data_IF_559200025301
#
_entry.id   IF_559200025301
#
_cell.length_a   1.000
_cell.length_b   1.000
_cell.length_c   1.000
_cell.angle_alpha   90.00
_cell.angle_beta   90.00
_cell.angle_gamma   90.00
#
_symmetry.space_group_name_H-M   'P 1'
#
loop_
_entity.id
_entity.type
_entity.pdbx_description
1 polymer ?
#
# COMPACT_ATOMS: atom_id res chain seq x y z
N UNK A 1 -17.27 16.50 -44.72
CA UNK A 1 -17.52 17.21 -43.80
C UNK A 1 -18.11 16.68 -42.93
N UNK A 2 -17.63 15.75 -42.02
CA UNK A 2 -17.89 15.16 -40.65
C UNK A 2 -17.25 14.40 -39.47
N UNK A 3 -16.16 15.73 -39.06
CA UNK A 3 -14.98 15.32 -37.75
C UNK A 3 -15.52 15.34 -36.52
N UNK A 4 -15.67 17.24 -36.37
CA UNK A 4 -16.08 17.46 -34.78
C UNK A 4 -16.96 16.55 -33.69
N UNK A 5 -17.57 15.57 -34.58
CA UNK A 5 -18.57 14.86 -33.68
C UNK A 5 -18.07 13.67 -33.09
N UNK A 6 -17.27 13.18 -34.49
CA UNK A 6 -16.73 11.72 -34.03
C UNK A 6 -15.84 12.22 -32.99
N UNK A 7 -14.48 13.28 -33.12
CA UNK A 7 -13.53 13.50 -32.50
C UNK A 7 -13.86 12.97 -30.80
N UNK A 8 -15.23 14.14 -30.80
CA UNK A 8 -15.32 14.38 -29.54
C UNK A 8 -16.25 12.83 -28.96
N UNK A 9 -16.45 12.28 -29.78
CA UNK A 9 -17.44 10.52 -29.28
C UNK A 9 -15.76 10.14 -29.09
N UNK A 10 -14.93 9.43 -29.64
CA UNK A 10 -13.75 9.07 -28.83
C UNK A 10 -13.15 10.20 -27.71
N UNK A 11 -13.13 10.88 -27.63
CA UNK A 11 -12.28 11.92 -26.42
C UNK A 11 -13.33 11.41 -25.09
N UNK A 12 -14.51 11.40 -25.44
CA UNK A 12 -15.55 10.78 -24.54
C UNK A 12 -15.30 9.24 -23.90
N UNK A 13 -15.10 8.67 -24.85
CA UNK A 13 -14.93 6.99 -24.71
C UNK A 13 -13.67 6.91 -24.20
N UNK A 14 -12.34 7.88 -24.67
CA UNK A 14 -10.81 7.76 -23.80
C UNK A 14 -10.95 8.20 -22.24
N UNK A 15 -11.98 9.08 -22.32
CA UNK A 15 -12.39 9.66 -20.55
C UNK A 15 -12.74 8.85 -19.52
N UNK A 16 -14.08 7.73 -20.49
CA UNK A 16 -14.42 7.15 -19.18
C UNK A 16 -13.97 5.82 -19.14
N UNK A 17 -12.75 5.64 -19.95
CA UNK A 17 -11.63 3.86 -19.96
C UNK A 17 -10.48 4.67 -18.52
N UNK A 18 -10.38 5.75 -18.79
CA UNK A 18 -9.70 6.37 -17.78
C UNK A 18 -10.53 5.68 -16.61
N UNK A 19 -10.98 6.39 -16.13
CA UNK A 19 -11.98 6.58 -14.47
C UNK A 19 -12.16 4.85 -14.25
N UNK A 20 -11.98 4.03 -15.32
CA UNK A 20 -12.82 2.43 -15.14
C UNK A 20 -11.27 1.79 -14.48
N UNK A 21 -9.77 2.41 -14.97
CA UNK A 21 -8.86 1.68 -14.11
C UNK A 21 -8.64 1.75 -12.84
N UNK A 22 -9.37 2.41 -12.25
CA UNK A 22 -9.42 2.88 -10.88
C UNK A 22 -9.73 1.86 -10.23
N UNK A 23 -8.41 0.92 -9.68
CA UNK A 23 -8.69 -0.59 -9.03
C UNK A 23 -9.12 -0.62 -7.51
N UNK A 24 -9.69 -1.08 -7.25
CA UNK A 24 -9.99 -1.00 -5.67
C UNK A 24 -8.80 -1.83 -5.03
N UNK A 25 -7.93 -1.02 -4.01
CA UNK A 25 -7.67 -1.60 -2.94
C UNK A 25 -8.68 -2.37 -1.61
N UNK A 26 -8.19 -3.50 -1.96
CA UNK A 26 -8.72 -4.63 -1.08
C UNK A 26 -7.74 -5.06 -0.26
N UNK A 27 -8.24 -5.06 1.41
CA UNK A 27 -7.63 -5.11 2.42
C UNK A 27 -7.95 -6.44 2.57
N UNK A 28 -6.71 -7.31 2.32
CA UNK A 28 -7.04 -8.87 3.06
C UNK A 28 -7.95 -9.29 4.05
N UNK A 29 -6.98 -9.15 5.05
CA UNK A 29 -7.05 -9.18 6.47
C UNK A 29 -6.70 -8.24 7.15
N UNK A 30 -7.15 -8.30 9.05
CA UNK A 30 -6.71 -7.10 10.16
C UNK A 30 -6.67 -8.69 10.76
N UNK A 31 -5.67 -8.60 11.85
CA UNK A 31 -5.39 -9.76 13.08
C UNK A 31 -5.33 -8.78 13.77
N UNK A 32 -5.60 -8.73 14.93
CA UNK A 32 -5.61 -8.14 16.32
C UNK A 32 -6.31 -8.83 17.36
N UNK A 33 -5.83 -8.82 18.38
CA UNK A 33 -6.93 -9.42 19.88
C UNK A 33 -8.21 -8.74 19.81
N UNK A 34 -9.22 -9.18 20.40
CA UNK A 34 -10.64 -8.97 20.50
C UNK A 34 -10.34 -7.66 21.49
N UNK A 35 -9.87 -7.63 22.72
CA UNK A 35 -9.68 -6.17 23.49
C UNK A 35 -8.69 -5.46 23.56
N UNK A 36 -7.88 -5.38 22.31
CA UNK A 36 -7.04 -4.42 22.02
C UNK A 36 -8.09 -3.41 20.84
N UNK A 37 -8.14 -2.19 22.22
CA UNK A 37 -9.24 -1.23 21.66
C UNK A 37 -8.35 0.27 21.77
N UNK A 38 -6.87 -0.31 22.09
CA UNK A 38 -5.99 1.39 22.08
C UNK A 38 -5.37 1.68 20.73
N UNK A 39 -5.70 2.98 20.43
CA UNK A 39 -4.58 3.00 19.30
C UNK A 39 -2.84 2.84 18.84
N UNK A 40 -2.02 2.47 17.84
CA UNK A 40 -0.99 1.70 18.20
C UNK A 40 0.39 3.27 18.29
N UNK A 41 0.60 3.25 19.22
CA UNK A 41 1.78 3.95 19.55
C UNK A 41 2.99 4.28 18.89
N UNK A 42 2.98 2.82 18.78
CA UNK A 42 4.01 2.48 17.98
C UNK A 42 3.96 1.21 16.60
N UNK A 43 4.81 1.21 15.80
CA UNK A 43 4.35 0.17 14.61
C UNK A 43 5.39 -0.07 13.90
N UNK A 44 5.92 -1.78 13.47
CA UNK A 44 6.57 -2.18 12.64
C UNK A 44 6.00 -2.00 11.04
N UNK A 45 6.25 -0.95 10.40
CA UNK A 45 5.77 -1.16 8.88
C UNK A 45 6.74 -2.38 7.90
N UNK A 46 5.94 -3.55 7.29
CA UNK A 46 6.95 -4.53 6.86
C UNK A 46 5.62 -4.58 5.40
N UNK A 47 6.31 -4.48 4.52
CA UNK A 47 6.09 -4.63 2.68
C UNK A 47 6.98 -5.63 1.96
N UNK A 48 6.01 -6.81 1.88
CA UNK A 48 6.41 -7.86 0.89
C UNK A 48 6.79 -7.64 -0.99
N UNK A 49 7.89 -6.96 -1.34
CA UNK A 49 7.95 -6.89 -2.71
C UNK A 49 9.53 -7.42 -3.10
N UNK A 50 9.91 -8.06 -4.06
CA UNK A 50 10.44 -8.38 -4.55
C UNK A 50 12.03 -7.71 -5.18
N UNK A 51 11.93 -6.64 -5.29
CA UNK A 51 12.55 -5.19 -5.45
C UNK A 51 12.90 -4.49 -3.92
N UNK A 52 14.27 -4.60 -4.02
CA UNK A 52 14.26 -3.74 -2.43
C UNK A 52 13.57 -2.05 -2.22
N UNK A 53 14.03 -1.90 -3.90
CA UNK A 53 13.71 0.06 -4.11
C UNK A 53 12.11 -0.31 -3.89
N UNK A 54 11.26 -1.11 -4.41
CA UNK A 54 9.77 -1.11 -3.70
C UNK A 54 9.25 -1.30 -2.68
N UNK A 55 9.95 -2.44 -2.01
CA UNK A 55 9.91 -2.23 -0.43
C UNK A 55 9.91 -1.08 0.62
N UNK A 56 11.63 -0.09 -0.04
CA UNK A 56 11.84 0.40 0.74
C UNK A 56 11.01 1.85 0.51
N UNK A 57 10.67 1.77 -0.98
CA UNK A 57 9.60 3.31 -1.02
C UNK A 57 8.24 2.77 -0.47
N UNK A 58 7.63 1.67 -0.61
CA UNK A 58 6.52 1.47 0.56
C UNK A 58 6.48 1.75 2.00
N UNK A 59 7.49 1.16 2.22
CA UNK A 59 7.73 1.02 3.84
C UNK A 59 7.70 3.01 4.02
N UNK A 60 9.07 3.60 3.44
CA UNK A 60 8.66 5.09 3.80
C UNK A 60 7.26 5.63 3.53
N UNK A 61 6.46 5.70 2.33
CA UNK A 61 5.30 6.56 2.20
C UNK A 61 4.40 5.96 3.57
N UNK A 62 3.95 4.80 3.62
CA UNK A 62 3.37 4.42 4.67
C UNK A 62 3.89 4.44 6.22
N UNK A 63 5.06 4.36 6.08
CA UNK A 63 5.65 5.06 7.58
C UNK A 63 5.51 6.70 7.77
N UNK A 64 5.58 7.42 7.05
CA UNK A 64 5.37 9.11 6.98
C UNK A 64 3.94 9.38 7.14
N UNK A 65 3.46 8.56 6.10
CA UNK A 65 1.72 8.40 6.51
C UNK A 65 1.26 8.42 8.02
N UNK A 66 1.99 7.27 8.62
CA UNK A 66 1.84 6.93 10.25
C UNK A 66 2.10 7.91 11.09
N UNK A 67 3.28 8.41 10.78
CA UNK A 67 4.07 9.66 11.55
C UNK A 67 3.45 10.63 11.62
N UNK A 68 3.21 10.83 10.63
CA UNK A 68 1.95 12.24 10.38
C UNK A 68 0.90 12.46 11.87
N UNK A 69 0.61 11.05 11.68
CA UNK A 69 -0.49 11.04 12.81
C UNK A 69 -0.13 10.98 14.17
N UNK A 70 1.16 10.83 14.23
CA UNK A 70 1.46 10.54 15.64
C UNK A 70 2.17 8.94 16.03
N UNK A 71 1.94 8.53 15.10
CA UNK A 71 2.30 7.18 15.49
C UNK A 71 3.92 6.77 15.57
N UNK A 72 4.38 6.42 16.12
CA UNK A 72 6.23 6.04 16.13
C UNK A 72 6.33 4.86 15.20
N UNK A 73 6.58 5.35 14.11
CA UNK A 73 7.40 3.99 12.92
C UNK A 73 8.35 3.53 12.77
N UNK A 74 8.71 2.14 13.09
CA UNK A 74 10.14 1.52 12.36
C UNK A 74 9.99 1.24 11.17
N UNK A 75 10.82 1.26 10.65
CA UNK A 75 10.44 0.79 8.92
C UNK A 75 11.38 -0.83 8.44
N UNK A 76 11.19 -1.45 8.44
CA UNK A 76 11.27 -3.39 8.19
C UNK A 76 12.65 -3.34 7.68
N UNK A 77 13.05 -3.01 6.19
CA UNK A 77 14.10 -2.79 5.80
C UNK A 77 15.39 -2.09 6.57
N UNK A 78 14.96 -1.36 7.55
CA UNK A 78 16.19 -0.98 8.00
C UNK A 78 16.78 -1.99 9.43
N UNK A 79 15.50 -2.81 10.32
CA UNK A 79 15.71 -3.86 11.12
C UNK A 79 16.05 -5.23 10.71
N UNK A 80 15.71 -5.54 9.70
CA UNK A 80 15.26 -6.75 9.08
C UNK A 80 15.75 -6.60 7.58
N UNK A 81 16.61 -6.42 7.03
CA UNK A 81 17.41 -6.24 5.99
C UNK A 81 17.40 -7.50 4.71
N UNK A 82 17.13 -8.74 5.33
CA UNK A 82 17.69 -9.71 4.73
C UNK A 82 16.20 -10.50 4.45
N UNK A 83 15.20 -9.69 4.53
CA UNK A 83 13.63 -10.32 4.39
C UNK A 83 13.48 -10.50 2.97
N UNK A 84 14.84 -11.77 2.55
CA UNK A 84 14.20 -12.41 1.18
C UNK A 84 13.04 -14.11 1.32
N UNK A 85 12.94 -14.30 2.56
CA UNK A 85 12.01 -15.39 2.50
C UNK A 85 10.61 -14.65 2.21
N UNK A 86 10.11 -15.08 2.24
CA UNK A 86 7.63 -14.82 2.52
C UNK A 86 8.09 -14.59 3.95
N UNK A 87 8.03 -14.07 4.98
CA UNK A 87 7.49 -14.02 6.50
C UNK A 87 6.17 -14.65 6.24
N UNK A 88 6.40 -15.71 6.61
CA UNK A 88 4.80 -16.15 6.83
C UNK A 88 4.59 -15.66 7.91
N UNK A 89 2.77 -16.01 8.83
CA UNK A 89 2.87 -15.37 9.88
C UNK A 89 3.60 -16.33 10.85
N UNK A 90 3.75 -17.26 10.64
CA UNK A 90 4.04 -17.83 11.83
C UNK A 90 5.76 -17.33 12.27
N UNK A 91 6.45 -16.90 11.14
CA UNK A 91 7.72 -16.37 11.27
C UNK A 91 7.57 -14.54 12.01
N UNK A 92 6.71 -14.15 12.08
CA UNK A 92 6.11 -12.60 12.74
C UNK A 92 5.60 -13.30 14.05
N UNK A 93 4.99 -13.89 14.53
CA UNK A 93 4.69 -14.11 15.80
C UNK A 93 5.77 -15.33 17.01
N UNK A 94 6.81 -15.56 16.62
CA UNK A 94 7.70 -16.47 17.17
C UNK A 94 8.79 -15.18 18.00
#
# INVERSE_FOLDING_TARGET
MSTPKFFCACLVLLLLTLTASCAPIKKLEVWKEETYTQSPQKVLVIARAQEKSVREQFENVLANQLSDRGVEVIRSYKVLPDLKAKPDRETVVA
#
